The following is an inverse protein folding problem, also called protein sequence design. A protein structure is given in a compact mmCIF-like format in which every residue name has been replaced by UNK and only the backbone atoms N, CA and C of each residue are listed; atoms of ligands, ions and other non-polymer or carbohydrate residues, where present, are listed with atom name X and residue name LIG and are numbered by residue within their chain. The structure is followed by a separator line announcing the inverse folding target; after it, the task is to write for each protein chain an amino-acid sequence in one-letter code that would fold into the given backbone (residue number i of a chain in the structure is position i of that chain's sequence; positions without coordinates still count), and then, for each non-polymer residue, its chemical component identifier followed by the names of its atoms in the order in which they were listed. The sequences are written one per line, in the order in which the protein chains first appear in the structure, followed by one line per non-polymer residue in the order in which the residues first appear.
data_IF_682382810465
#
_entry.id   IF_682382810465
#
_cell.length_a   1.000
_cell.length_b   1.000
_cell.length_c   1.000
_cell.angle_alpha   90.00
_cell.angle_beta   90.00
_cell.angle_gamma   90.00
#
_symmetry.space_group_name_H-M   'P 1'
#
loop_
_entity.id
_entity.type
_entity.pdbx_description
1 polymer ?
#
# COMPACT_ATOMS: atom_id res chain seq x y z
N UNK A 1 27.21 23.60 56.48
CA UNK A 1 26.89 22.43 55.58
C UNK A 1 25.90 23.57 55.00
N UNK A 2 25.73 23.63 53.79
CA UNK A 2 25.04 24.06 52.83
C UNK A 2 24.17 22.27 52.02
N UNK A 3 22.79 22.87 51.89
CA UNK A 3 22.22 21.84 51.09
C UNK A 3 22.22 22.49 49.81
N UNK A 4 22.36 21.84 48.68
CA UNK A 4 22.29 21.79 47.56
C UNK A 4 20.78 22.00 46.55
N UNK A 5 20.95 22.94 45.99
CA UNK A 5 19.51 23.19 45.09
C UNK A 5 19.24 22.38 44.15
N UNK A 6 17.97 21.96 44.25
CA UNK A 6 17.09 21.43 43.57
C UNK A 6 17.08 21.66 41.97
N UNK A 7 17.93 20.82 40.96
CA UNK A 7 17.26 22.07 39.46
C UNK A 7 16.41 22.02 39.15
N UNK A 8 15.91 22.92 38.55
CA UNK A 8 14.84 23.08 38.04
C UNK A 8 14.37 22.07 36.57
N UNK A 9 13.95 20.79 36.51
CA UNK A 9 13.30 20.52 35.18
C UNK A 9 12.91 21.32 34.30
N UNK A 10 13.41 21.66 33.17
CA UNK A 10 13.25 22.58 32.32
C UNK A 10 12.16 21.48 31.64
N UNK A 11 10.95 21.92 31.39
CA UNK A 11 9.63 20.81 30.60
C UNK A 11 9.84 21.06 29.14
N UNK A 12 10.71 20.33 28.05
CA UNK A 12 10.75 20.57 27.10
C UNK A 12 9.43 20.58 26.30
N UNK A 13 8.93 22.03 25.95
CA UNK A 13 7.86 22.20 24.72
C UNK A 13 7.25 21.29 23.97
N UNK A 14 6.05 20.86 24.63
CA UNK A 14 5.45 20.00 23.88
C UNK A 14 5.60 19.54 22.47
N UNK A 15 6.17 18.56 21.68
CA UNK A 15 6.07 18.94 20.09
C UNK A 15 4.66 18.32 19.85
N UNK A 16 4.27 19.57 19.14
CA UNK A 16 3.05 19.54 18.04
C UNK A 16 2.84 18.58 17.91
N UNK A 17 1.45 17.39 18.12
CA UNK A 17 1.11 16.18 17.41
C UNK A 17 1.14 16.31 15.86
N UNK A 18 1.33 17.33 15.60
CA UNK A 18 1.07 17.53 13.80
C UNK A 18 2.44 18.17 13.16
N UNK A 19 2.72 17.31 12.28
CA UNK A 19 3.99 17.33 11.21
C UNK A 19 3.48 18.28 10.67
N UNK A 20 4.64 19.55 10.13
CA UNK A 20 4.20 20.25 9.10
C UNK A 20 3.11 19.39 8.17
N UNK A 21 1.97 20.46 7.41
CA UNK A 21 1.37 20.33 6.91
C UNK A 21 1.71 19.70 5.72
N UNK A 22 1.44 18.86 5.11
CA UNK A 22 2.11 17.83 4.05
C UNK A 22 0.79 17.09 3.25
N UNK A 23 1.58 16.59 2.08
CA UNK A 23 1.22 15.76 1.42
C UNK A 23 1.93 14.59 1.03
N UNK A 24 1.27 12.71 0.71
CA UNK A 24 2.42 12.24 0.95
C UNK A 24 1.52 11.46 -0.58
N UNK A 25 2.71 10.98 -1.03
CA UNK A 25 2.91 9.46 -1.76
C UNK A 25 3.07 7.98 -1.71
N UNK A 26 2.62 7.23 -0.72
CA UNK A 26 2.51 6.04 0.46
C UNK A 26 2.86 4.86 -0.40
N UNK A 27 2.53 4.77 -2.11
CA UNK A 27 2.78 3.61 -2.79
C UNK A 27 3.51 3.39 -4.05
N UNK A 28 4.64 3.32 -4.11
CA UNK A 28 5.43 3.50 -5.16
C UNK A 28 6.49 2.12 -5.72
N UNK A 29 6.36 1.73 -6.76
CA UNK A 29 7.58 0.98 -7.46
C UNK A 29 8.69 1.11 -8.09
N UNK A 30 9.60 0.73 -7.97
CA UNK A 30 10.97 0.95 -8.52
C UNK A 30 10.68 0.54 -10.07
N UNK A 31 10.56 -0.49 -10.16
CA UNK A 31 10.39 -1.57 -11.59
C UNK A 31 8.77 -1.68 -12.04
N UNK A 32 8.60 -1.40 -13.32
CA UNK A 32 7.74 -1.74 -13.82
C UNK A 32 6.96 -3.18 -13.59
N UNK A 33 5.82 -3.34 -13.76
CA UNK A 33 5.35 -4.99 -14.22
C UNK A 33 6.33 -5.08 -15.85
N UNK A 34 6.64 -6.52 -15.39
CA UNK A 34 7.63 -6.96 -16.72
C UNK A 34 9.05 -6.89 -17.04
N UNK A 35 9.18 -6.14 -16.38
CA UNK A 35 10.98 -5.37 -16.35
C UNK A 35 11.57 -6.02 -15.36
N UNK A 36 12.76 -6.28 -15.24
CA UNK A 36 13.56 -7.01 -14.42
C UNK A 36 14.28 -5.92 -13.06
N UNK A 37 14.14 -6.17 -11.40
CA UNK A 37 15.03 -5.09 -11.15
C UNK A 37 16.33 -4.75 -11.47
N UNK A 38 17.07 -3.23 -11.62
CA UNK A 38 18.01 -2.86 -11.33
C UNK A 38 18.80 -2.69 -10.21
N UNK A 39 20.04 -2.49 -10.58
CA UNK A 39 20.48 -1.80 -8.82
C UNK A 39 20.59 -0.61 -8.90
N UNK A 40 20.19 0.34 -9.89
CA UNK A 40 20.29 1.80 -9.52
C UNK A 40 19.06 2.14 -8.49
N UNK A 41 19.36 1.68 -7.73
CA UNK A 41 17.89 2.34 -6.88
C UNK A 41 17.90 3.25 -6.14
N UNK A 42 19.09 3.84 -6.12
CA UNK A 42 19.47 4.97 -4.82
C UNK A 42 19.24 6.33 -6.19
N UNK A 43 19.81 6.12 -6.85
CA UNK A 43 19.63 7.16 -7.94
C UNK A 43 18.01 7.12 -8.50
N UNK A 44 17.04 6.42 -8.69
CA UNK A 44 15.80 6.13 -8.99
C UNK A 44 14.91 6.57 -8.17
N UNK A 45 15.56 6.23 -6.46
CA UNK A 45 14.66 6.99 -5.76
C UNK A 45 14.94 8.77 -5.70
N UNK A 46 16.12 9.07 -5.61
CA UNK A 46 16.29 10.64 -6.29
C UNK A 46 15.80 11.38 -6.87
N UNK A 47 15.23 10.58 -8.31
CA UNK A 47 14.79 11.23 -9.09
C UNK A 47 13.34 11.20 -8.92
N UNK A 48 12.84 9.94 -7.83
CA UNK A 48 11.39 10.12 -7.26
C UNK A 48 10.82 11.06 -6.70
N UNK A 49 11.95 11.32 -5.44
CA UNK A 49 11.67 12.24 -4.66
C UNK A 49 11.91 13.51 -5.27
N UNK A 50 12.55 13.58 -6.08
CA UNK A 50 12.24 15.00 -6.93
C UNK A 50 11.27 15.45 -7.72
N UNK A 51 10.67 14.50 -8.00
CA UNK A 51 9.31 14.71 -9.09
C UNK A 51 7.97 14.79 -8.14
N UNK A 52 8.19 13.38 -7.05
CA UNK A 52 7.21 14.05 -5.93
C UNK A 52 7.14 15.42 -5.65
N UNK A 53 8.06 16.17 -5.07
CA UNK A 53 8.39 17.37 -4.58
C UNK A 53 8.16 18.65 -5.56
N UNK A 54 8.49 18.38 -6.60
CA UNK A 54 7.64 18.87 -7.73
C UNK A 54 6.85 19.13 -7.95
N UNK A 55 5.97 18.00 -7.08
CA UNK A 55 4.24 17.68 -7.29
C UNK A 55 3.79 18.36 -5.74
N UNK A 56 4.38 19.10 -4.81
CA UNK A 56 3.80 19.28 -3.41
C UNK A 56 4.10 18.24 -2.52
N UNK A 57 3.99 17.26 -3.21
CA UNK A 57 4.46 15.81 -1.97
C UNK A 57 5.87 15.95 -1.11
N UNK A 58 5.60 15.63 -0.03
CA UNK A 58 6.71 16.22 1.23
C UNK A 58 7.25 15.09 1.64
N UNK A 59 6.81 13.39 1.49
CA UNK A 59 7.21 12.61 1.40
C UNK A 59 6.53 11.27 0.59
N UNK A 60 7.87 10.54 0.13
CA UNK A 60 7.32 9.39 -0.19
C UNK A 60 7.46 7.92 -0.19
N UNK A 61 6.79 6.89 0.11
CA UNK A 61 7.28 5.51 1.11
C UNK A 61 7.93 4.79 -1.01
N UNK A 62 8.44 3.88 -0.79
CA UNK A 62 8.88 3.32 -1.53
C UNK A 62 8.53 2.02 -1.05
N UNK A 63 7.66 1.26 -1.55
CA UNK A 63 6.99 -0.13 -1.85
C UNK A 63 6.97 -0.80 -2.69
N UNK A 64 7.97 -1.72 -3.04
CA UNK A 64 7.75 -2.87 -3.96
C UNK A 64 7.20 -4.03 -3.55
N UNK A 65 6.61 -4.99 -4.10
CA UNK A 65 6.04 -6.03 -3.87
C UNK A 65 7.02 -7.09 -3.37
N UNK A 66 6.60 -7.68 -2.15
CA UNK A 66 7.09 -8.78 -1.94
C UNK A 66 7.48 -9.97 -2.52
N UNK A 67 6.94 -10.16 -3.76
CA UNK A 67 6.59 -11.43 -4.32
C UNK A 67 8.61 -11.28 -4.90
N UNK A 68 8.34 -10.02 -5.75
CA UNK A 68 9.49 -9.82 -6.02
C UNK A 68 11.19 -10.36 -5.54
N UNK A 69 10.94 -10.59 -4.49
CA UNK A 69 12.55 -10.71 -3.83
C UNK A 69 12.78 -12.54 -3.44
N UNK A 70 13.89 -12.89 -4.03
CA UNK A 70 14.49 -14.13 -3.57
C UNK A 70 14.32 -14.83 -2.31
N UNK A 71 14.36 -13.88 -1.28
CA UNK A 71 13.81 -14.08 0.09
C UNK A 71 12.33 -14.74 0.35
N UNK A 72 11.73 -13.98 -0.09
CA UNK A 72 9.99 -14.52 -0.20
C UNK A 72 10.03 -15.81 -1.16
N UNK A 73 10.21 -15.93 -2.25
CA UNK A 73 10.69 -16.97 -3.09
C UNK A 73 11.01 -18.32 -2.50
N UNK A 74 11.74 -18.26 -1.38
CA UNK A 74 12.53 -19.09 -0.63
C UNK A 74 11.56 -19.70 0.43
N UNK A 75 10.22 -18.83 1.19
CA UNK A 75 9.10 -19.31 1.91
C UNK A 75 8.02 -19.23 1.48
N UNK A 76 7.49 -18.48 0.30
CA UNK A 76 6.43 -18.91 -0.53
C UNK A 76 6.44 -19.14 -2.06
N UNK A 77 7.64 -19.29 -2.86
CA UNK A 77 7.37 -20.24 -3.80
C UNK A 77 6.93 -21.32 -4.08
N UNK A 78 6.09 -21.62 -4.84
CA UNK A 78 5.05 -23.18 -5.24
C UNK A 78 3.69 -22.89 -4.20
N UNK A 79 3.25 -21.95 -3.56
CA UNK A 79 2.09 -21.42 -2.93
C UNK A 79 0.99 -22.01 -3.49
N UNK A 80 1.29 -22.12 -5.17
CA UNK A 80 0.45 -22.75 -6.32
C UNK A 80 0.18 -23.78 -6.54
N UNK A 81 1.36 -25.06 -5.81
CA UNK A 81 1.25 -26.65 -6.02
C UNK A 81 -0.11 -27.50 -5.67
N UNK A 82 -0.67 -26.72 -4.68
CA UNK A 82 -2.45 -27.25 -4.81
C UNK A 82 -3.35 -27.13 -5.21
N UNK A 83 -3.14 -26.14 -6.44
CA UNK A 83 -4.23 -25.39 -7.13
C UNK A 83 -4.85 -26.42 -8.08
N UNK A 84 -6.24 -26.84 -7.90
CA UNK A 84 -6.29 -27.90 -8.74
C UNK A 84 -6.86 -27.43 -9.78
N UNK A 85 -6.75 -25.80 -10.41
CA UNK A 85 -6.56 -25.33 -11.92
C UNK A 85 -5.16 -25.72 -12.64
N UNK A 86 -4.85 -26.64 -13.27
CA UNK A 86 -3.60 -26.90 -14.07
C UNK A 86 -3.53 -25.02 -14.82
N UNK A 87 -4.27 -24.70 -15.05
CA UNK A 87 -3.85 -23.61 -16.23
C UNK A 87 -3.57 -22.12 -15.13
N UNK A 88 -4.23 -22.31 -13.85
CA UNK A 88 -4.37 -21.13 -13.34
C UNK A 88 -2.73 -21.44 -12.24
N UNK A 89 -2.22 -23.08 -11.77
CA UNK A 89 -1.21 -22.80 -10.96
C UNK A 89 -0.23 -22.73 -11.79
N UNK A 90 -0.30 -22.97 -13.19
CA UNK A 90 0.88 -22.55 -14.45
C UNK A 90 0.57 -21.12 -14.60
N UNK A 91 0.00 -20.69 -14.91
CA UNK A 91 -0.27 -18.49 -15.23
C UNK A 91 0.44 -18.21 -13.63
N UNK A 92 0.46 -18.77 -12.58
CA UNK A 92 0.59 -18.03 -11.19
C UNK A 92 2.51 -18.53 -11.50
N UNK A 93 2.99 -19.61 -11.37
CA UNK A 93 4.05 -20.28 -11.66
C UNK A 93 5.25 -18.84 -12.90
N UNK A 94 4.36 -19.31 -13.96
CA UNK A 94 5.25 -18.03 -14.64
C UNK A 94 5.37 -16.57 -14.85
N UNK A 95 4.28 -16.40 -13.76
CA UNK A 95 4.10 -15.14 -13.34
C UNK A 95 5.46 -14.69 -11.94
N UNK A 96 5.65 -15.50 -11.39
CA UNK A 96 6.21 -15.80 -10.16
C UNK A 96 7.61 -15.66 -10.55
N UNK A 97 7.85 -16.64 -11.37
CA UNK A 97 9.07 -17.19 -11.90
C UNK A 97 9.50 -15.86 -12.46
N UNK A 98 8.83 -14.84 -13.52
CA UNK A 98 9.48 -13.82 -14.29
C UNK A 98 9.85 -12.87 -13.60
N UNK A 99 9.51 -13.03 -12.21
CA UNK A 99 9.81 -11.45 -11.31
C UNK A 99 10.72 -11.70 -10.12
N UNK A 100 10.50 -12.99 -9.32
CA UNK A 100 11.13 -13.11 -8.17
C UNK A 100 12.57 -13.65 -8.18
N UNK A 101 13.76 -12.12 -8.63
CA UNK A 101 14.88 -12.17 -8.84
C UNK A 101 15.43 -11.22 -7.73
N UNK A 102 14.74 -10.19 -6.96
CA UNK A 102 15.47 -9.31 -6.53
C UNK A 102 15.86 -9.40 -5.19
N UNK A 103 16.89 -9.11 -4.97
CA UNK A 103 17.79 -9.33 -3.60
C UNK A 103 16.63 -8.40 -2.70
N UNK A 104 16.16 -8.66 -1.58
CA UNK A 104 15.25 -7.62 -0.31
C UNK A 104 16.60 -6.97 0.79
N UNK A 105 17.73 -7.71 0.83
CA UNK A 105 18.78 -7.11 1.88
C UNK A 105 19.36 -6.14 0.57
N UNK A 106 19.47 -5.91 -0.25
CA UNK A 106 19.84 -4.80 -1.36
C UNK A 106 18.82 -4.05 -1.55
N UNK A 107 18.10 -4.07 -1.86
CA UNK A 107 16.59 -3.24 -1.59
C UNK A 107 16.81 -2.32 -1.04
N UNK A 108 16.67 -3.15 0.76
CA UNK A 108 16.66 -2.46 2.21
C UNK A 108 17.35 -1.27 2.51
N UNK A 109 18.81 -2.20 2.09
CA UNK A 109 20.38 -0.99 2.05
C UNK A 109 20.01 0.07 1.40
N UNK A 110 19.51 -0.11 -0.06
CA UNK A 110 19.77 1.06 -0.92
C UNK A 110 18.71 2.32 -0.09
N UNK A 111 17.73 1.92 0.34
CA UNK A 111 16.37 3.14 0.24
C UNK A 111 16.90 3.41 1.76
N UNK A 112 17.80 2.47 3.13
CA UNK A 112 18.38 3.27 4.34
C UNK A 112 19.29 4.14 3.49
N UNK A 113 19.89 3.78 2.75
CA UNK A 113 21.13 5.24 2.50
C UNK A 113 20.74 6.27 1.56
N UNK A 114 19.47 5.66 0.74
CA UNK A 114 18.90 7.13 -0.22
C UNK A 114 18.27 8.02 1.85
N UNK A 115 17.41 7.59 2.41
CA UNK A 115 17.05 8.06 3.89
C UNK A 115 18.11 8.69 4.67
N UNK A 116 19.28 7.87 4.97
CA UNK A 116 20.39 8.52 5.81
C UNK A 116 20.97 9.97 4.63
N UNK A 117 21.37 9.79 3.30
CA UNK A 117 21.45 10.83 2.31
C UNK A 117 20.52 11.89 2.69
N UNK A 118 19.29 12.04 3.35
CA UNK A 118 18.40 13.27 3.59
C UNK A 118 17.32 12.76 2.03
N UNK A 119 16.65 12.09 1.61
CA UNK A 119 15.61 12.02 0.84
C UNK A 119 14.60 12.22 1.41
N UNK A 120 13.59 12.42 1.40
CA UNK A 120 12.18 12.11 1.98
C UNK A 120 11.23 10.98 1.54
N UNK A 121 12.05 9.54 1.93
CA UNK A 121 11.75 8.56 1.66
C UNK A 121 11.33 7.98 2.75
N UNK A 122 10.18 6.98 3.22
CA UNK A 122 10.29 5.91 4.15
C UNK A 122 10.37 4.75 3.28
N UNK A 123 10.82 3.73 3.90
CA UNK A 123 11.34 1.97 3.58
C UNK A 123 9.95 1.49 3.81
N UNK A 124 9.70 0.82 2.87
CA UNK A 124 8.47 -0.05 2.95
C UNK A 124 8.43 -1.18 1.77
N UNK A 125 7.31 -2.02 2.21
CA UNK A 125 7.10 -2.82 0.71
C UNK A 125 5.86 -3.04 0.86
N UNK A 126 5.32 -3.18 -0.59
CA UNK A 126 3.79 -4.21 -0.43
C UNK A 126 4.10 -5.64 -0.49
N UNK A 127 2.92 -6.12 0.31
CA UNK A 127 2.57 -7.51 0.81
C UNK A 127 1.62 -8.13 0.35
N UNK A 128 1.77 -8.61 -0.61
CA UNK A 128 0.44 -9.61 -0.54
C UNK A 128 -0.33 -10.69 0.28
N UNK A 129 -1.27 -10.69 0.26
CA UNK A 129 -2.22 -11.43 1.19
C UNK A 129 -1.80 -12.82 0.44
N UNK A 130 -0.85 -14.18 1.45
CA UNK A 130 -0.83 -15.61 1.07
C UNK A 130 -1.86 -15.84 2.03
N UNK A 131 -3.04 -16.40 1.62
CA UNK A 131 -3.90 -17.34 2.58
C UNK A 131 -3.20 -18.41 3.57
N UNK A 132 -3.19 -18.45 4.65
CA UNK A 132 -2.84 -19.12 5.60
C UNK A 132 -1.18 -19.30 6.38
N UNK A 133 -0.31 -18.28 5.61
CA UNK A 133 1.11 -18.11 5.38
C UNK A 133 1.56 -16.64 5.68
N UNK A 134 0.81 -16.17 6.33
CA UNK A 134 0.75 -14.46 6.88
C UNK A 134 2.01 -14.39 7.73
N UNK A 135 1.73 -16.06 8.90
CA UNK A 135 3.03 -15.82 9.80
C UNK A 135 4.17 -16.15 9.33
N UNK A 136 4.40 -16.39 8.29
CA UNK A 136 5.71 -16.97 7.59
C UNK A 136 6.32 -15.62 7.00
N UNK A 137 5.30 -14.77 6.07
CA UNK A 137 5.35 -13.12 5.79
C UNK A 137 5.97 -12.40 7.05
N UNK A 138 5.27 -12.47 8.64
CA UNK A 138 5.59 -11.47 9.38
C UNK A 138 7.14 -12.04 10.12
N UNK A 139 7.50 -13.21 9.80
CA UNK A 139 8.57 -13.36 10.25
C UNK A 139 9.62 -13.31 9.42
N UNK A 140 9.43 -13.27 8.40
CA UNK A 140 11.01 -13.13 7.28
C UNK A 140 10.65 -11.17 7.68
N UNK A 141 9.72 -10.45 7.38
CA UNK A 141 9.66 -9.21 7.07
C UNK A 141 10.27 -8.65 8.96
N UNK A 142 10.21 -9.03 10.35
CA UNK A 142 10.58 -8.99 11.21
C UNK A 142 11.98 -8.70 11.38
N UNK A 143 12.93 -8.81 10.50
CA UNK A 143 14.23 -8.84 10.48
C UNK A 143 14.81 -7.43 10.01
N UNK A 144 13.84 -6.92 8.98
CA UNK A 144 14.05 -6.09 8.53
C UNK A 144 13.59 -4.19 9.05
N UNK A 145 14.55 -3.12 8.66
CA UNK A 145 14.02 -1.92 9.73
C UNK A 145 12.62 -1.10 8.60
N UNK A 146 11.47 -1.78 8.32
CA UNK A 146 10.81 -1.19 7.53
C UNK A 146 10.34 0.47 8.38
N UNK A 147 9.54 1.18 7.48
CA UNK A 147 8.93 2.06 8.14
C UNK A 147 7.24 2.21 8.02
N UNK A 148 6.86 1.76 6.82
CA UNK A 148 5.63 0.96 6.36
C UNK A 148 5.60 -0.21 6.18
N UNK A 149 4.39 -1.09 6.37
CA UNK A 149 4.02 -2.42 5.42
C UNK A 149 2.70 -2.09 4.58
N UNK A 150 2.75 -2.05 3.77
CA UNK A 150 1.40 -1.59 3.12
C UNK A 150 0.67 -3.58 2.77
N UNK A 151 -0.47 -3.70 2.87
CA UNK A 151 -0.88 -5.58 2.90
C UNK A 151 -2.60 -5.02 1.29
N UNK A 152 -1.62 -5.74 0.82
CA UNK A 152 -2.46 -6.27 -0.54
C UNK A 152 -3.23 -7.35 -1.34
N UNK A 153 -4.54 -7.35 -1.89
CA UNK A 153 -4.78 -8.54 -2.46
C UNK A 153 -5.19 -8.17 -3.48
N UNK A 154 -3.53 -8.82 -4.81
CA UNK A 154 -3.87 -9.34 -6.15
C UNK A 154 -4.29 -10.40 -6.80
N UNK A 155 -4.49 -11.38 -5.28
CA UNK A 155 -4.74 -12.53 -6.59
C UNK A 155 -5.62 -13.15 -5.36
N UNK A 156 -6.82 -14.46 -5.52
CA UNK A 156 -7.75 -15.33 -4.79
C UNK A 156 -7.53 -16.55 -5.08
N UNK A 157 -6.77 -17.43 -4.36
CA UNK A 157 -5.88 -18.43 -4.33
C UNK A 157 -4.32 -17.85 -5.72
N UNK A 158 -4.43 -18.61 -6.52
CA UNK A 158 -3.33 -18.84 -7.01
C UNK A 158 -4.57 -17.61 -8.58
N UNK A 159 -5.52 -17.39 -8.77
CA UNK A 159 -5.98 -16.55 -9.61
C UNK A 159 -5.51 -14.54 -9.39
N UNK A 160 -4.62 -14.27 -10.25
CA UNK A 160 -4.26 -13.30 -9.90
C UNK A 160 -5.50 -12.31 -11.25
N UNK A 161 -6.37 -11.49 -10.29
CA UNK A 161 -8.16 -11.26 -10.30
C UNK A 161 -7.57 -10.09 -11.33
N UNK A 162 -6.70 -9.27 -10.95
CA UNK A 162 -6.23 -7.66 -11.40
C UNK A 162 -5.23 -7.86 -13.01
N UNK A 163 -4.62 -8.78 -12.95
CA UNK A 163 -4.06 -9.00 -14.44
C UNK A 163 -5.01 -9.33 -15.46
N UNK A 164 -4.99 -7.99 -16.04
CA UNK A 164 -6.16 -8.24 -17.17
C UNK A 164 -5.53 -8.09 -18.64
N UNK A 165 -4.36 -8.23 -18.43
CA UNK A 165 -3.38 -9.02 -19.46
C UNK A 165 -3.32 -10.76 -19.82
N UNK A 166 -3.23 -11.43 -18.71
CA UNK A 166 -3.02 -12.54 -18.79
C UNK A 166 -5.10 -13.37 -18.94
N UNK A 167 -4.58 -13.83 -20.19
CA UNK A 167 -6.19 -14.72 -20.79
C UNK A 167 -6.47 -16.00 -19.28
N UNK A 168 -6.21 -16.42 -18.82
CA UNK A 168 -6.43 -17.29 -18.25
C UNK A 168 -7.23 -16.56 -16.71
N UNK A 169 -6.29 -15.49 -16.45
CA UNK A 169 -7.34 -14.75 -15.68
C UNK A 169 -8.57 -14.11 -15.98
N UNK A 170 -8.60 -13.50 -17.40
CA UNK A 170 -9.77 -13.39 -17.73
C UNK A 170 -11.11 -14.02 -18.01
N UNK A 171 -10.72 -15.32 -18.21
CA UNK A 171 -11.50 -16.18 -18.36
C UNK A 171 -12.20 -17.11 -16.77
N UNK A 172 -11.16 -16.79 -16.28
CA UNK A 172 -11.84 -16.65 -14.83
C UNK A 172 -13.14 -15.62 -14.55
N UNK A 173 -12.65 -14.41 -14.64
CA UNK A 173 -14.12 -12.88 -14.77
C UNK A 173 -15.29 -13.53 -15.35
N UNK A 174 -15.03 -14.26 -16.51
CA UNK A 174 -16.38 -14.49 -17.54
C UNK A 174 -17.00 -15.83 -16.79
N UNK A 175 -16.36 -16.79 -16.12
CA UNK A 175 -17.17 -17.46 -15.31
C UNK A 175 -17.72 -17.54 -14.19
N UNK A 176 -17.15 -16.56 -13.76
CA UNK A 176 -17.18 -16.43 -12.16
C UNK A 176 -18.32 -15.48 -11.76
N UNK A 177 -19.23 -15.55 -11.26
CA UNK A 177 -20.11 -14.20 -10.35
C UNK A 177 -19.41 -13.58 -9.82
N UNK A 178 -19.58 -12.08 -10.08
CA UNK A 178 -19.34 -10.99 -9.56
C UNK A 178 -19.65 -11.00 -8.21
N UNK A 179 -20.72 -10.63 -7.80
CA UNK A 179 -20.87 -11.50 -6.15
C UNK A 179 -20.15 -12.23 -5.20
N UNK A 180 -19.87 -13.43 -6.13
CA UNK A 180 -18.93 -14.23 -5.38
C UNK A 180 -17.66 -13.48 -5.37
N UNK A 181 -17.20 -13.39 -6.48
CA UNK A 181 -15.93 -12.30 -6.49
C UNK A 181 -15.28 -11.23 -5.27
N UNK A 182 -16.25 -10.96 -5.40
CA UNK A 182 -16.21 -9.73 -4.10
C UNK A 182 -16.46 -10.21 -2.63
N UNK A 183 -17.21 -11.04 -2.60
CA UNK A 183 -17.22 -12.03 -1.42
C UNK A 183 -15.87 -12.46 -0.93
N UNK A 184 -15.54 -13.37 -2.25
CA UNK A 184 -13.96 -14.12 -1.50
C UNK A 184 -12.98 -13.27 -1.61
N UNK A 185 -12.87 -11.82 -2.03
CA UNK A 185 -11.71 -10.77 -2.02
C UNK A 185 -12.04 -9.90 -0.68
N UNK A 186 -13.16 -9.83 -0.29
CA UNK A 186 -13.48 -9.20 0.89
C UNK A 186 -13.22 -9.85 2.45
N UNK A 187 -13.20 -11.23 2.37
CA UNK A 187 -12.91 -12.36 2.84
C UNK A 187 -11.67 -12.39 3.09
N UNK A 188 -10.34 -12.61 2.01
CA UNK A 188 -9.39 -12.06 2.34
C UNK A 188 -8.70 -10.56 2.68
N UNK A 189 -9.33 -9.69 2.50
CA UNK A 189 -9.53 -7.81 3.14
C UNK A 189 -9.56 -8.54 4.49
N UNK A 190 -10.56 -9.41 5.30
CA UNK A 190 -10.68 -9.36 6.83
C UNK A 190 -9.75 -10.10 6.95
N UNK A 191 -9.32 -11.46 6.26
CA UNK A 191 -7.84 -12.42 7.13
C UNK A 191 -6.59 -11.66 6.58
N UNK A 192 -6.39 -10.58 5.76
CA UNK A 192 -5.16 -10.11 5.81
C UNK A 192 -5.33 -9.22 6.87
N UNK A 193 -5.83 -8.29 7.00
CA UNK A 193 -6.39 -7.62 8.48
C UNK A 193 -5.91 -7.76 9.63
N UNK A 194 -6.81 -9.23 9.88
CA UNK A 194 -7.37 -9.85 11.28
C UNK A 194 -5.47 -10.33 11.57
N UNK A 195 -4.46 -10.28 10.58
CA UNK A 195 -3.04 -10.89 10.62
C UNK A 195 -1.90 -10.18 11.06
N UNK A 196 -2.61 -8.75 11.26
CA UNK A 196 -1.69 -8.07 11.95
C UNK A 196 -0.20 -7.63 11.46
N UNK A 197 0.23 -7.94 10.21
CA UNK A 197 1.54 -8.23 9.23
C UNK A 197 1.78 -6.71 8.64
N UNK A 198 0.67 -6.26 8.48
CA UNK A 198 0.62 -4.84 7.87
C UNK A 198 0.32 -3.68 8.20
N UNK A 199 0.63 -2.30 7.88
CA UNK A 199 -0.23 -1.37 8.64
C UNK A 199 -0.83 -0.31 7.94
N UNK A 200 -0.86 -0.61 6.68
CA UNK A 200 -1.97 0.05 5.45
C UNK A 200 -2.14 -1.20 4.81
N UNK A 201 -4.26 -0.74 4.44
CA UNK A 201 -4.66 -1.42 3.19
C UNK A 201 -4.26 -0.73 2.01
N UNK A 202 -3.63 -1.61 0.75
CA UNK A 202 -3.71 -0.99 -0.38
C UNK A 202 -4.69 -0.78 -1.17
N UNK A 203 -4.95 0.02 -2.06
CA UNK A 203 -5.93 -0.26 -3.17
C UNK A 203 -7.59 -1.01 -2.47
N UNK A 204 -8.10 -0.56 -1.55
CA UNK A 204 -8.62 -1.30 -0.78
C UNK A 204 -10.01 -2.14 -1.05
N UNK A 205 -10.24 -1.82 -2.99
CA UNK A 205 -11.46 -2.20 -3.44
C UNK A 205 -10.81 -2.66 -4.76
N UNK A 206 -9.44 -3.13 -5.11
CA UNK A 206 -8.71 -3.47 -5.80
C UNK A 206 -9.81 -4.42 -7.15
N UNK A 207 -10.35 -5.09 -6.35
CA UNK A 207 -11.35 -5.98 -6.88
C UNK A 207 -12.36 -5.53 -7.85
N UNK A 208 -12.59 -3.83 -7.96
CA UNK A 208 -13.45 -3.36 -8.70
C UNK A 208 -12.52 -3.17 -10.35
N UNK A 209 -11.22 -3.75 -10.61
CA UNK A 209 -10.35 -2.91 -11.31
C UNK A 209 -11.15 -3.02 -13.11
N UNK A 210 -11.65 -4.01 -13.10
CA UNK A 210 -12.18 -4.31 -14.20
C UNK A 210 -13.64 -3.56 -14.35
N UNK A 211 -14.07 -2.94 -13.52
CA UNK A 211 -15.36 -2.01 -13.13
C UNK A 211 -16.67 -2.63 -12.90
N UNK A 212 -16.12 -4.19 -12.92
CA UNK A 212 -17.37 -5.20 -12.74
C UNK A 212 -17.87 -4.70 -11.07
N UNK A 213 -18.73 -4.16 -10.62
CA UNK A 213 -19.37 -4.48 -9.47
C UNK A 213 -20.90 -5.37 -9.17
N UNK A 214 -21.03 -5.92 -7.65
CA UNK A 214 -22.33 -6.52 -7.49
C UNK A 214 -23.49 -5.01 -7.54
N UNK A 215 -24.60 -4.99 -7.39
CA UNK A 215 -25.45 -3.99 -7.29
C UNK A 215 -25.91 -3.53 -5.83
N UNK A 216 -25.56 -4.02 -5.22
CA UNK A 216 -25.69 -3.42 -3.67
C UNK A 216 -24.25 -4.38 -3.06
N UNK A 217 -23.06 -3.48 -3.23
CA UNK A 217 -21.73 -3.91 -2.23
C UNK A 217 -21.87 -3.29 -1.10
N UNK A 218 -22.58 -2.34 -0.69
CA UNK A 218 -22.42 -2.01 1.09
C UNK A 218 -22.16 -2.85 2.36
N UNK A 219 -22.92 -3.99 2.00
CA UNK A 219 -22.34 -4.52 2.78
C UNK A 219 -20.81 -5.24 3.20
N UNK A 220 -20.49 -5.27 2.06
CA UNK A 220 -19.19 -5.89 1.58
C UNK A 220 -18.08 -4.80 2.10
N UNK A 221 -18.38 -3.84 2.07
CA UNK A 221 -18.09 -2.29 1.81
C UNK A 221 -18.06 -2.08 4.15
N UNK A 222 -18.90 -2.76 4.34
CA UNK A 222 -18.83 -2.09 5.63
C UNK A 222 -18.18 -3.20 6.21
N UNK A 223 -18.19 -4.90 5.82
CA UNK A 223 -16.93 -5.35 6.47
C UNK A 223 -15.67 -5.22 6.07
N UNK A 224 -15.33 -4.64 5.20
CA UNK A 224 -13.73 -3.88 4.64
C UNK A 224 -13.67 -3.07 5.76
N UNK A 225 -14.20 -2.11 6.04
CA UNK A 225 -14.04 -1.33 7.09
C UNK A 225 -14.54 -1.32 8.21
N UNK A 226 -15.12 -2.43 8.71
CA UNK A 226 -14.90 -2.86 10.06
C UNK A 226 -13.63 -4.09 10.35
N UNK A 227 -13.53 -4.42 9.26
CA UNK A 227 -11.85 -5.41 9.16
C UNK A 227 -10.48 -4.17 9.61
N UNK A 228 -10.46 -2.97 8.91
CA UNK A 228 -9.64 -2.21 9.02
C UNK A 228 -9.64 -1.28 10.27
N UNK A 229 -10.96 -1.32 11.21
CA UNK A 229 -11.00 -0.03 12.17
C UNK A 229 -10.65 -1.12 13.51
N UNK A 230 -11.03 -2.66 13.17
CA UNK A 230 -10.51 -3.74 14.19
C UNK A 230 -8.64 -3.95 14.25
N UNK A 231 -8.63 -3.69 13.52
CA UNK A 231 -6.85 -4.19 13.18
C UNK A 231 -6.30 -2.93 13.18
N UNK A 232 -6.61 -1.76 13.52
CA UNK A 232 -5.90 -0.85 13.55
C UNK A 232 -5.12 -0.08 12.02
N UNK A 233 -5.25 -1.13 10.95
CA UNK A 233 -4.93 -0.28 9.94
C UNK A 233 -5.18 1.19 9.53
N UNK A 234 -4.40 1.51 8.54
CA UNK A 234 -4.77 2.56 7.94
C UNK A 234 -5.27 2.13 6.69
N UNK A 235 -6.07 3.00 6.08
CA UNK A 235 -6.39 2.27 4.46
C UNK A 235 -5.90 3.35 3.12
N UNK A 236 -5.47 3.39 1.98
CA UNK A 236 -5.17 4.06 1.16
C UNK A 236 -6.20 4.54 0.13
N UNK A 237 -5.70 5.66 -0.24
CA UNK A 237 -6.62 6.29 -1.23
C UNK A 237 -5.69 6.62 -2.09
N UNK A 238 -5.97 6.08 -3.15
CA UNK A 238 -4.99 5.74 -4.48
C UNK A 238 -5.53 6.52 -6.00
N UNK A 239 -4.73 6.72 -6.87
CA UNK A 239 -5.07 7.09 -7.94
C UNK A 239 -4.81 6.66 -9.22
N UNK A 240 -4.24 5.24 -8.96
CA UNK A 240 -3.34 4.35 -9.64
C UNK A 240 -5.20 3.60 -10.12
N UNK A 241 -6.45 3.72 -9.92
CA UNK A 241 -7.73 3.11 -10.60
C UNK A 241 -8.33 4.38 -11.77
N UNK A 242 -7.74 5.33 -11.28
CA UNK A 242 -8.36 5.98 -13.01
C UNK A 242 -6.98 5.72 -14.20
N UNK A 243 -5.99 5.18 -13.95
CA UNK A 243 -5.57 4.39 -15.30
C UNK A 243 -5.60 2.89 -15.75
N UNK A 244 -6.56 2.27 -14.63
CA UNK A 244 -7.44 0.99 -14.71
C UNK A 244 -8.80 1.06 -15.45
N UNK A 245 -9.42 0.42 -16.05
CA UNK A 245 -10.65 0.25 -16.61
C UNK A 245 -11.42 0.63 -15.85
N UNK A 246 -11.45 0.32 -14.43
CA UNK A 246 -12.61 0.80 -13.42
C UNK A 246 -13.18 2.36 -13.29
N UNK A 247 -11.94 3.69 -14.18
CA UNK A 247 -11.84 4.76 -14.16
C UNK A 247 -11.74 5.87 -13.60
N UNK A 248 -11.87 4.52 -12.13
CA UNK A 248 -12.32 5.51 -10.29
C UNK A 248 -10.82 5.53 -9.66
N UNK A 249 -10.81 6.27 -8.77
CA UNK A 249 -10.25 5.83 -7.41
C UNK A 249 -10.39 4.47 -6.77
N UNK A 250 -9.11 4.40 -6.25
CA UNK A 250 -9.64 3.43 -4.94
C UNK A 250 -9.38 4.25 -3.68
N UNK A 251 -10.11 3.79 -2.46
CA UNK A 251 -11.10 3.01 -2.68
C UNK A 251 -12.40 3.95 -3.53
N UNK A 252 -13.56 3.21 -3.54
CA UNK A 252 -15.19 3.97 -3.87
C UNK A 252 -15.63 4.72 -3.13
N UNK A 253 -16.18 5.57 -3.25
CA UNK A 253 -16.33 7.01 -2.36
C UNK A 253 -17.49 6.28 -1.25
N UNK A 254 -18.02 5.24 -1.50
CA UNK A 254 -19.19 4.38 -0.49
C UNK A 254 -18.04 3.61 0.56
N UNK A 255 -17.32 3.00 0.23
CA UNK A 255 -16.36 2.64 1.34
C UNK A 255 -15.06 3.44 1.78
N UNK A 256 -14.85 4.84 1.01
CA UNK A 256 -14.02 5.82 1.75
C UNK A 256 -14.89 6.32 3.15
N UNK A 257 -16.06 6.70 2.87
CA UNK A 257 -16.78 7.00 3.64
C UNK A 257 -17.19 6.29 5.18
N UNK A 258 -17.26 4.98 4.76
CA UNK A 258 -17.53 4.08 5.91
C UNK A 258 -15.82 4.05 6.57
N UNK A 259 -14.53 4.17 5.88
CA UNK A 259 -13.29 4.36 6.65
C UNK A 259 -13.73 5.65 7.33
N UNK A 260 -14.08 6.60 6.67
CA UNK A 260 -13.68 8.13 7.75
C UNK A 260 -14.93 8.04 8.68
N UNK A 261 -16.12 7.46 8.84
CA UNK A 261 -16.93 7.56 10.02
C UNK A 261 -16.80 6.07 11.25
N UNK A 262 -15.69 5.09 10.52
CA UNK A 262 -15.24 4.76 11.51
C UNK A 262 -13.89 4.90 12.24
N UNK A 263 -13.26 6.26 11.54
CA UNK A 263 -12.15 6.77 12.15
C UNK A 263 -11.02 5.90 11.51
N UNK A 264 -11.03 5.21 10.62
CA UNK A 264 -9.84 4.11 10.12
C UNK A 264 -8.63 5.53 9.58
N UNK A 265 -7.63 5.54 10.21
CA UNK A 265 -6.75 6.67 9.41
C UNK A 265 -6.46 6.40 7.57
N UNK A 266 -6.19 7.51 6.66
CA UNK A 266 -5.76 7.46 5.67
C UNK A 266 -4.58 8.20 5.09
N UNK A 267 -3.92 7.62 4.06
CA UNK A 267 -2.41 7.79 3.61
C UNK A 267 -3.18 7.77 1.81
N UNK A 268 -2.54 8.63 1.37
CA UNK A 268 -2.47 9.17 -0.15
C UNK A 268 -1.62 7.81 -1.00
N UNK A 269 -1.50 7.69 -2.33
CA UNK A 269 -0.63 6.63 -3.09
C UNK A 269 -1.10 7.23 -4.84
N UNK A 270 -0.01 7.44 -5.10
CA UNK A 270 0.10 7.00 -6.78
C UNK A 270 -0.13 5.83 -7.40
N UNK A 271 0.87 4.45 -6.12
CA UNK A 271 0.74 3.31 -6.71
C UNK A 271 1.88 3.40 -8.16
N UNK A 272 2.82 4.02 -8.15
CA UNK A 272 3.49 4.49 -9.17
C UNK A 272 4.42 3.34 -9.63
N UNK A 273 4.64 2.99 -10.84
CA UNK A 273 5.84 1.91 -11.31
C UNK A 273 6.21 2.78 -12.52
N UNK A 274 6.22 4.01 -12.24
CA UNK A 274 6.99 4.74 -13.72
C UNK A 274 7.46 6.62 -13.22
N UNK A 275 8.89 6.77 -13.25
CA UNK A 275 8.29 8.35 -12.88
C UNK A 275 7.62 9.51 -13.46
N UNK A 276 6.79 9.34 -14.22
CA UNK A 276 6.21 9.75 -14.65
C UNK A 276 4.48 9.67 -14.19
N UNK A 277 4.10 8.71 -13.02
CA UNK A 277 3.26 8.10 -12.09
C UNK A 277 3.31 8.89 -10.82
N UNK A 278 4.52 9.29 -10.43
CA UNK A 278 4.86 9.88 -9.19
C UNK A 278 4.16 10.77 -9.09
N UNK A 279 3.37 11.16 -7.64
CA UNK A 279 2.27 12.18 -7.46
C UNK A 279 1.06 12.55 -8.21
N UNK A 280 0.78 11.11 -9.20
CA UNK A 280 -0.51 11.35 -10.34
C UNK A 280 -1.82 11.98 -9.43
N UNK A 281 -2.03 12.61 -10.17
CA UNK A 281 -3.43 13.19 -9.59
C UNK A 281 -3.79 13.92 -8.07
N UNK A 282 -2.81 14.02 -7.38
CA UNK A 282 -2.70 14.29 -5.74
C UNK A 282 -4.07 15.27 -5.49
N UNK A 283 -3.64 16.37 -6.41
CA UNK A 283 -5.13 17.51 -6.04
C UNK A 283 -6.47 16.64 -6.21
N UNK A 284 -6.74 15.99 -6.79
CA UNK A 284 -7.78 15.41 -6.90
C UNK A 284 -8.41 13.70 -5.88
N UNK A 285 -7.06 13.57 -5.19
CA UNK A 285 -7.55 12.42 -4.05
C UNK A 285 -7.90 13.20 -3.15
N UNK A 286 -7.11 14.84 -2.78
CA UNK A 286 -7.26 15.79 -1.53
C UNK A 286 -8.56 16.42 -1.77
N UNK A 287 -9.20 16.72 -3.09
CA UNK A 287 -10.38 17.04 -3.19
C UNK A 287 -11.54 15.61 -2.69
N UNK A 288 -11.40 14.36 -2.78
CA UNK A 288 -12.06 13.62 -2.53
C UNK A 288 -11.78 13.21 -1.12
N UNK A 289 -10.64 13.22 -0.79
CA UNK A 289 -10.68 13.19 0.85
C UNK A 289 -11.25 14.64 2.23
N UNK A 290 -11.05 15.41 1.58
CA UNK A 290 -11.84 16.67 2.17
C UNK A 290 -13.29 16.19 2.09
N UNK A 291 -13.83 16.20 1.00
CA UNK A 291 -15.38 15.69 0.69
C UNK A 291 -15.63 14.83 1.55
N UNK A 292 -15.15 13.62 1.89
CA UNK A 292 -15.05 12.14 2.91
C UNK A 292 -15.04 13.09 4.37
N UNK A 293 -14.57 14.31 4.64
CA UNK A 293 -14.08 14.98 5.89
C UNK A 293 -13.24 15.15 6.81
N UNK A 294 -12.13 14.17 5.79
CA UNK A 294 -10.59 14.21 6.28
C UNK A 294 -9.91 14.82 6.79
N UNK A 295 -9.34 15.43 7.64
CA UNK A 295 -8.17 16.63 7.59
C UNK A 295 -6.85 16.14 8.50
N UNK A 296 -6.41 15.23 7.70
CA UNK A 296 -5.05 14.41 8.43
C UNK A 296 -4.91 13.16 7.72
N UNK A 297 -3.80 12.73 7.49
CA UNK A 297 -3.18 11.68 6.79
C UNK A 297 -2.06 11.39 7.42
N UNK A 298 -2.05 9.67 7.33
CA UNK A 298 -0.99 8.91 8.18
C UNK A 298 0.05 8.76 7.59
N UNK A 299 1.49 8.87 8.13
CA UNK A 299 2.34 8.83 7.81
C UNK A 299 3.19 7.51 8.83
N UNK A 300 4.82 7.23 8.71
CA UNK A 300 5.06 6.26 9.56
C UNK A 300 6.34 6.66 9.79
N UNK A 301 7.06 5.82 11.05
CA UNK A 301 7.98 5.97 11.10
C UNK A 301 8.78 4.20 11.85
N UNK A 302 9.40 4.07 11.26
CA UNK A 302 9.88 2.47 11.78
C UNK A 302 8.29 1.84 12.43
N UNK A 303 7.42 1.87 11.97
CA UNK A 303 5.91 1.42 11.50
C UNK A 303 5.22 1.93 13.00
N UNK A 304 5.58 2.99 13.46
CA UNK A 304 4.75 3.91 14.09
C UNK A 304 3.94 4.84 13.62
N UNK A 305 3.20 5.07 13.65
CA UNK A 305 2.27 5.84 12.63
C UNK A 305 2.53 7.58 13.24
N UNK A 306 2.52 8.10 12.79
CA UNK A 306 2.39 9.65 12.80
C UNK A 306 1.36 10.62 11.81
N UNK A 307 0.43 11.19 12.84
CA UNK A 307 -0.27 12.37 11.85
C UNK A 307 0.16 13.33 10.74
N UNK A 308 -0.06 13.64 9.78
CA UNK A 308 0.38 14.44 8.77
C UNK A 308 -1.16 15.74 8.42
N UNK A 309 -1.02 16.64 8.77
CA UNK A 309 -2.27 17.27 8.59
C UNK A 309 -2.34 17.91 7.15
N UNK A 310 -3.52 17.69 6.54
CA UNK A 310 -3.64 18.09 5.40
C UNK A 310 -3.81 19.73 4.72
N UNK A 311 -3.07 19.73 4.45
CA UNK A 311 -2.83 21.43 4.03
C UNK A 311 -4.25 22.32 3.91
N UNK A 312 -5.00 22.68 3.93
CA UNK A 312 -6.07 23.71 3.63
C UNK A 312 -5.68 24.20 2.07
N UNK A 313 -6.64 24.33 1.04
CA UNK A 313 -6.59 24.43 -0.27
C UNK A 313 -5.91 25.72 -0.40
N UNK A 314 -5.03 26.16 -0.86
CA UNK A 314 -4.44 27.00 -1.34
C UNK A 314 -5.45 27.95 -2.75
N UNK A 315 -6.88 27.72 -2.34
CA UNK A 315 -7.67 28.65 -3.32
C UNK A 315 -7.47 29.93 -3.42
N UNK A 316 -6.45 30.19 -4.86
CA UNK A 316 -6.52 31.07 -5.61
C UNK A 316 -5.01 31.66 -5.47
N UNK A 317 -3.59 31.56 -6.37
CA UNK A 317 -3.10 32.26 -6.75
C UNK A 317 -2.82 32.41 -8.02
#
# INVERSE_FOLDING_TARGET
MARPQSGAWRSRPDASPYASPGVLDYHLHLWPHGEQATDAIVEQLAAYCQRATAAGVQEIAVTEHLFRFVQADRILGGFWSDEPDPRLARSMAQYWNAHAHADLDHYVECALAAKAAGLPVAVGLEVDYYRGRMDEVARLLAGYPFDVLLGSVHWLGTWRFDDLGDEVSMEQWTGASVEAVWERYTEAIEELAGSGTCDVLAHPDLVKVTGRRPPAPEELWDRMAEAAANSGMAAEVSSAGWRKPVGTAYPDSGLLERFARRGVALTTASDAHRLSHVADRVDELFTILRQAGVDSLQAYDRRVPRRVALEPSVAGR
#
